data_IF_778038490028
#
_entry.id   IF_778038490028
#
_cell.length_a   1.000
_cell.length_b   1.000
_cell.length_c   1.000
_cell.angle_alpha   90.00
_cell.angle_beta   90.00
_cell.angle_gamma   90.00
#
_symmetry.space_group_name_H-M   'P 1'
#
loop_
_entity.id
_entity.type
_entity.pdbx_description
1 polymer ?
2 polymer ?
3 non-polymer ?
4 non-polymer ?
5 water ?
#
# COMPACT_ATOMS: atom_id res chain seq x y z
N UNK A 21 21.90 2.10 -8.54
CA UNK A 21 21.13 1.61 -7.40
C UNK A 21 21.95 1.65 -6.08
N UNK A 22 23.31 1.48 -6.15
CA UNK A 22 24.15 1.49 -4.96
C UNK A 22 24.57 2.88 -4.56
N UNK A 23 24.24 3.25 -3.32
CA UNK A 23 24.50 4.57 -2.77
C UNK A 23 25.76 4.61 -1.92
N UNK A 24 26.31 5.83 -1.79
CA UNK A 24 27.49 6.17 -1.01
C UNK A 24 27.07 6.58 0.41
N UNK A 25 27.46 5.76 1.43
CA UNK A 25 27.15 6.03 2.84
C UNK A 25 27.62 7.42 3.34
N UNK A 26 28.68 8.00 2.70
CA UNK A 26 29.20 9.32 3.09
C UNK A 26 28.25 10.45 2.70
N UNK A 27 27.46 10.23 1.61
CA UNK A 27 26.47 11.14 1.06
C UNK A 27 25.12 11.09 1.79
N UNK A 28 24.99 10.16 2.76
CA UNK A 28 23.78 9.94 3.53
C UNK A 28 23.95 10.40 4.97
N UNK A 29 23.03 11.25 5.47
CA UNK A 29 23.06 11.76 6.84
C UNK A 29 21.78 11.27 7.55
N UNK A 30 21.92 10.53 8.65
CA UNK A 30 20.76 10.03 9.39
C UNK A 30 20.50 10.74 10.72
N UNK A 31 19.20 10.88 11.08
CA UNK A 31 18.80 11.43 12.37
C UNK A 31 18.72 10.27 13.35
N UNK A 32 18.72 10.56 14.66
CA UNK A 32 18.73 9.49 15.66
C UNK A 32 17.36 8.95 16.01
N UNK A 33 16.32 9.79 15.91
CA UNK A 33 14.96 9.35 16.20
C UNK A 33 14.43 8.39 15.12
N UNK A 34 13.80 7.29 15.54
CA UNK A 34 13.19 6.35 14.59
C UNK A 34 11.75 6.83 14.33
N UNK A 35 11.30 6.82 13.07
CA UNK A 35 9.94 7.22 12.73
C UNK A 35 9.00 6.04 12.99
N UNK A 36 9.54 4.84 12.86
CA UNK A 36 8.85 3.57 13.06
C UNK A 36 9.85 2.42 13.17
N UNK A 37 9.38 1.29 13.74
CA UNK A 37 10.17 0.07 13.95
C UNK A 37 9.28 -1.17 14.03
N UNK A 38 9.90 -2.35 14.03
CA UNK A 38 9.22 -3.63 14.10
C UNK A 38 10.10 -4.81 13.78
N UNK A 39 9.53 -5.82 13.13
CA UNK A 39 10.19 -7.05 12.73
C UNK A 39 11.15 -6.80 11.55
N UNK A 40 10.76 -5.87 10.64
CA UNK A 40 11.53 -5.46 9.44
C UNK A 40 12.89 -4.82 9.79
N UNK A 41 12.89 -4.07 10.88
CA UNK A 41 14.01 -3.30 11.40
C UNK A 41 13.45 -1.98 11.84
N UNK A 42 14.11 -0.86 11.47
CA UNK A 42 13.64 0.49 11.81
C UNK A 42 13.56 1.38 10.55
N UNK A 43 12.83 2.49 10.66
CA UNK A 43 12.75 3.52 9.63
C UNK A 43 13.21 4.86 10.21
N UNK A 44 14.11 5.53 9.49
CA UNK A 44 14.65 6.81 9.95
C UNK A 44 14.57 7.85 8.88
N UNK A 45 14.42 9.08 9.31
CA UNK A 45 14.48 10.24 8.44
C UNK A 45 15.97 10.54 8.22
N UNK A 46 16.28 11.05 7.04
CA UNK A 46 17.63 11.42 6.68
C UNK A 46 17.69 12.35 5.49
N UNK A 47 18.91 12.62 5.00
CA UNK A 47 19.17 13.46 3.85
C UNK A 47 20.20 12.79 3.00
N UNK A 48 20.05 12.91 1.71
CA UNK A 48 20.98 12.35 0.76
C UNK A 48 21.40 13.43 -0.19
N UNK A 49 22.72 13.62 -0.32
CA UNK A 49 23.31 14.58 -1.23
C UNK A 49 23.14 14.10 -2.67
N UNK A 50 22.38 14.86 -3.45
CA UNK A 50 22.18 14.54 -4.87
C UNK A 50 23.26 15.28 -5.68
N UNK A 51 23.06 15.45 -7.00
CA UNK A 51 24.03 16.16 -7.85
C UNK A 51 24.23 17.62 -7.40
N UNK A 52 23.13 18.30 -7.03
CA UNK A 52 23.16 19.70 -6.58
C UNK A 52 22.40 19.87 -5.25
N UNK A 53 21.10 19.52 -5.28
CA UNK A 53 20.22 19.62 -4.14
C UNK A 53 20.50 18.51 -3.13
N UNK A 54 19.96 18.65 -1.93
CA UNK A 54 20.02 17.63 -0.92
C UNK A 54 18.59 17.08 -0.85
N UNK A 55 18.44 15.76 -0.72
CA UNK A 55 17.13 15.12 -0.73
C UNK A 55 16.73 14.54 0.60
N UNK A 56 15.58 14.97 1.13
CA UNK A 56 15.03 14.41 2.38
C UNK A 56 14.58 12.97 2.07
N UNK A 57 14.97 12.01 2.91
CA UNK A 57 14.67 10.62 2.65
C UNK A 57 14.11 9.88 3.84
N UNK A 58 13.44 8.75 3.56
CA UNK A 58 13.00 7.80 4.57
C UNK A 58 13.88 6.57 4.30
N UNK A 59 14.56 6.10 5.35
CA UNK A 59 15.50 4.99 5.23
C UNK A 59 15.05 3.80 6.08
N UNK A 60 14.77 2.71 5.40
CA UNK A 60 14.40 1.47 6.06
C UNK A 60 15.72 0.76 6.37
N UNK A 61 16.04 0.59 7.67
CA UNK A 61 17.28 -0.02 8.14
C UNK A 61 17.00 -1.43 8.69
N UNK A 62 17.68 -2.43 8.14
CA UNK A 62 17.52 -3.84 8.54
C UNK A 62 18.01 -4.11 9.99
N UNK A 63 17.24 -4.93 10.74
CA UNK A 63 17.49 -5.29 12.14
C UNK A 63 18.92 -5.72 12.49
N UNK A 64 19.62 -6.38 11.53
CA UNK A 64 21.02 -6.87 11.64
C UNK A 64 21.23 -7.98 12.69
N UNK A 65 20.86 -7.71 13.97
CA UNK A 65 20.93 -8.64 15.10
C UNK A 65 20.15 -9.91 14.75
N UNK A 66 18.93 -9.73 14.22
CA UNK A 66 18.06 -10.81 13.73
C UNK A 66 18.24 -10.86 12.20
N UNK A 67 19.48 -11.22 11.77
CA UNK A 67 19.95 -11.30 10.37
C UNK A 67 19.03 -12.09 9.43
N UNK A 68 18.82 -13.40 9.71
CA UNK A 68 17.96 -14.38 9.01
C UNK A 68 18.60 -15.31 7.93
N UNK A 69 19.13 -14.90 6.74
CA UNK A 69 19.25 -13.57 6.14
C UNK A 69 18.11 -13.29 5.15
N UNK A 70 16.92 -13.85 5.43
CA UNK A 70 15.71 -13.69 4.61
C UNK A 70 15.39 -12.21 4.44
N UNK A 71 15.55 -11.42 5.53
CA UNK A 71 15.34 -9.96 5.56
C UNK A 71 16.13 -9.24 4.47
N UNK A 72 17.41 -9.62 4.28
CA UNK A 72 18.32 -9.09 3.27
C UNK A 72 17.84 -9.44 1.85
N UNK A 73 17.34 -10.68 1.67
CA UNK A 73 16.85 -11.13 0.36
C UNK A 73 15.59 -10.41 -0.03
N UNK A 74 14.66 -10.21 0.92
CA UNK A 74 13.43 -9.47 0.64
C UNK A 74 13.66 -7.98 0.46
N UNK A 75 14.66 -7.41 1.16
CA UNK A 75 14.99 -5.99 0.99
C UNK A 75 15.49 -5.74 -0.43
N UNK A 76 16.37 -6.64 -0.96
CA UNK A 76 16.85 -6.47 -2.35
C UNK A 76 15.74 -6.76 -3.37
N UNK A 77 14.78 -7.65 -3.01
CA UNK A 77 13.65 -7.98 -3.89
C UNK A 77 12.76 -6.71 -3.99
N UNK A 78 12.48 -6.09 -2.83
CA UNK A 78 11.73 -4.83 -2.69
C UNK A 78 12.40 -3.73 -3.52
N UNK A 79 13.75 -3.56 -3.36
CA UNK A 79 14.56 -2.63 -4.15
C UNK A 79 14.42 -2.89 -5.66
N UNK A 80 14.43 -4.18 -6.09
CA UNK A 80 14.31 -4.57 -7.49
C UNK A 80 12.96 -4.19 -8.09
N UNK A 81 11.88 -4.33 -7.31
CA UNK A 81 10.54 -3.93 -7.76
C UNK A 81 10.52 -2.41 -7.87
N UNK A 82 10.93 -1.70 -6.79
CA UNK A 82 10.91 -0.22 -6.77
C UNK A 82 11.68 0.43 -7.90
N UNK A 83 12.85 -0.13 -8.25
CA UNK A 83 13.68 0.39 -9.35
C UNK A 83 12.99 0.40 -10.73
N UNK A 84 12.04 -0.51 -10.96
CA UNK A 84 11.27 -0.68 -12.18
C UNK A 84 10.05 0.24 -12.26
N UNK A 85 9.66 0.91 -11.14
CA UNK A 85 8.47 1.77 -11.08
C UNK A 85 8.76 3.25 -11.18
N UNK A 86 8.00 3.94 -12.02
CA UNK A 86 8.17 5.37 -12.28
C UNK A 86 6.78 5.96 -12.49
N UNK A 87 6.19 6.51 -11.42
CA UNK A 87 4.86 7.08 -11.43
C UNK A 87 4.73 8.10 -10.31
N UNK A 88 4.05 9.24 -10.53
CA UNK A 88 3.90 10.22 -9.43
C UNK A 88 3.21 9.70 -8.16
N UNK A 89 2.38 8.66 -8.28
CA UNK A 89 1.64 8.14 -7.13
C UNK A 89 2.24 6.92 -6.47
N UNK A 90 3.52 6.66 -6.74
CA UNK A 90 4.30 5.57 -6.17
C UNK A 90 5.57 6.13 -5.52
N UNK A 91 5.89 5.68 -4.27
CA UNK A 91 7.10 6.11 -3.58
C UNK A 91 8.34 5.72 -4.44
N UNK A 92 9.22 6.71 -4.69
CA UNK A 92 10.45 6.52 -5.48
C UNK A 92 11.63 6.10 -4.61
N UNK A 93 12.35 5.07 -5.03
CA UNK A 93 13.54 4.62 -4.30
C UNK A 93 14.72 5.46 -4.78
N UNK A 94 15.54 5.97 -3.85
CA UNK A 94 16.75 6.70 -4.24
C UNK A 94 17.78 5.61 -4.57
N UNK A 95 17.94 4.66 -3.65
CA UNK A 95 18.84 3.55 -3.89
C UNK A 95 19.01 2.71 -2.66
N UNK A 96 19.99 1.81 -2.71
CA UNK A 96 20.29 0.94 -1.59
C UNK A 96 21.68 1.22 -1.10
N UNK A 97 21.93 0.92 0.17
CA UNK A 97 23.23 1.15 0.77
C UNK A 97 23.60 0.04 1.78
N UNK A 98 24.83 -0.55 1.64
CA UNK A 98 25.34 -1.56 2.57
C UNK A 98 26.41 -0.96 3.47
N UNK A 99 26.04 -0.73 4.72
CA UNK A 99 26.94 -0.14 5.70
C UNK A 99 26.73 -0.85 7.05
N UNK A 100 26.42 -0.10 8.14
CA UNK A 100 26.15 -0.69 9.45
C UNK A 100 25.12 -1.82 9.38
N UNK A 101 24.21 -1.73 8.38
CA UNK A 101 23.17 -2.69 8.02
C UNK A 101 22.76 -2.40 6.55
N UNK A 102 21.88 -3.22 5.93
CA UNK A 102 21.39 -2.94 4.58
C UNK A 102 20.30 -1.87 4.73
N UNK A 103 20.32 -0.86 3.85
CA UNK A 103 19.40 0.28 3.93
C UNK A 103 18.66 0.51 2.63
N UNK A 104 17.34 0.74 2.73
CA UNK A 104 16.55 1.05 1.56
C UNK A 104 16.20 2.55 1.67
N UNK A 105 16.83 3.34 0.80
CA UNK A 105 16.70 4.79 0.83
C UNK A 105 15.63 5.24 -0.13
N UNK A 106 14.57 5.85 0.42
CA UNK A 106 13.43 6.32 -0.39
C UNK A 106 13.22 7.78 -0.21
N UNK A 107 12.61 8.42 -1.19
CA UNK A 107 12.18 9.81 -1.19
C UNK A 107 11.12 9.94 -0.06
N UNK A 108 11.36 10.84 0.90
CA UNK A 108 10.46 11.02 2.06
C UNK A 108 9.07 11.54 1.64
N UNK A 109 8.02 10.95 2.21
CA UNK A 109 6.62 11.36 2.08
C UNK A 109 6.33 11.85 3.50
N UNK A 110 6.56 13.15 3.71
CA UNK A 110 6.57 13.84 5.01
C UNK A 110 5.47 13.56 6.02
N UNK A 111 4.22 13.45 5.55
CA UNK A 111 3.08 13.30 6.43
C UNK A 111 2.78 11.88 6.91
N UNK A 112 3.42 10.91 6.31
CA UNK A 112 3.28 9.54 6.76
C UNK A 112 2.04 8.78 6.35
N UNK A 113 1.88 7.63 7.05
CA UNK A 113 0.77 6.71 6.76
C UNK A 113 -0.60 7.32 6.87
N UNK A 114 -1.42 7.03 5.84
CA UNK A 114 -2.77 7.57 5.69
C UNK A 114 -3.68 7.25 6.90
N UNK A 115 -3.61 6.03 7.44
CA UNK A 115 -4.46 5.67 8.57
C UNK A 115 -4.11 6.48 9.81
N UNK A 116 -2.80 6.66 10.09
CA UNK A 116 -2.25 7.44 11.19
C UNK A 116 -2.68 8.89 11.03
N UNK A 117 -2.50 9.44 9.81
CA UNK A 117 -2.88 10.83 9.51
C UNK A 117 -4.34 11.11 9.80
N UNK A 118 -5.24 10.28 9.25
CA UNK A 118 -6.69 10.48 9.36
C UNK A 118 -7.22 10.30 10.78
N UNK A 119 -6.61 9.41 11.58
CA UNK A 119 -6.95 9.20 12.99
C UNK A 119 -6.69 10.53 13.77
N UNK A 120 -5.60 11.27 13.39
CA UNK A 120 -5.24 12.57 14.01
C UNK A 120 -5.83 13.79 13.29
N UNK A 121 -6.54 13.61 12.18
CA UNK A 121 -7.08 14.75 11.42
C UNK A 121 -8.48 14.46 10.93
N UNK A 122 -9.40 14.30 11.90
CA UNK A 122 -10.81 13.98 11.67
C UNK A 122 -11.64 15.06 10.98
N UNK A 123 -11.05 16.25 10.78
CA UNK A 123 -11.62 17.41 10.11
C UNK A 123 -11.44 17.32 8.58
N UNK A 124 -10.66 16.32 8.07
CA UNK A 124 -10.47 16.13 6.61
C UNK A 124 -11.84 15.88 5.99
N UNK A 125 -12.17 16.62 4.92
CA UNK A 125 -13.47 16.52 4.25
C UNK A 125 -13.52 15.36 3.26
N UNK A 126 -14.73 14.85 2.98
CA UNK A 126 -14.97 13.74 2.05
C UNK A 126 -14.38 13.97 0.66
N UNK A 127 -14.44 15.22 0.13
CA UNK A 127 -13.86 15.60 -1.16
C UNK A 127 -12.33 15.34 -1.18
N UNK A 128 -11.65 15.62 -0.06
CA UNK A 128 -10.21 15.45 0.12
C UNK A 128 -9.86 13.94 0.19
N UNK A 129 -10.72 13.12 0.83
CA UNK A 129 -10.56 11.66 0.91
C UNK A 129 -10.74 11.06 -0.48
N UNK A 130 -11.76 11.53 -1.23
CA UNK A 130 -12.00 11.09 -2.62
C UNK A 130 -10.78 11.43 -3.47
N UNK A 131 -10.21 12.62 -3.27
CA UNK A 131 -9.01 13.07 -4.01
C UNK A 131 -7.81 12.11 -3.73
N UNK A 132 -7.57 11.78 -2.46
CA UNK A 132 -6.48 10.88 -2.06
C UNK A 132 -6.63 9.41 -2.54
N UNK A 133 -7.85 8.80 -2.40
CA UNK A 133 -8.12 7.42 -2.88
C UNK A 133 -8.10 7.37 -4.42
N UNK A 134 -8.45 8.50 -5.08
CA UNK A 134 -8.38 8.56 -6.53
C UNK A 134 -6.92 8.48 -6.98
N UNK A 135 -6.02 9.18 -6.29
CA UNK A 135 -4.59 9.17 -6.55
C UNK A 135 -4.04 7.76 -6.34
N UNK A 136 -4.49 7.05 -5.30
CA UNK A 136 -4.09 5.64 -5.06
C UNK A 136 -4.53 4.76 -6.26
N UNK A 137 -5.75 4.95 -6.78
CA UNK A 137 -6.22 4.18 -7.95
C UNK A 137 -5.41 4.47 -9.22
N UNK A 138 -4.93 5.70 -9.37
CA UNK A 138 -4.09 6.08 -10.52
C UNK A 138 -2.75 5.36 -10.45
N UNK A 139 -2.15 5.29 -9.26
CA UNK A 139 -0.90 4.55 -9.06
C UNK A 139 -1.11 3.04 -9.26
N UNK A 140 -2.23 2.51 -8.78
CA UNK A 140 -2.60 1.08 -8.93
C UNK A 140 -2.94 0.76 -10.36
N UNK A 141 -3.57 1.70 -11.09
CA UNK A 141 -3.82 1.52 -12.53
C UNK A 141 -2.45 1.39 -13.27
N UNK A 142 -1.47 2.22 -12.89
CA UNK A 142 -0.12 2.14 -13.46
C UNK A 142 0.57 0.80 -13.09
N UNK A 143 0.47 0.36 -11.80
CA UNK A 143 1.05 -0.91 -11.36
C UNK A 143 0.44 -2.09 -12.13
N UNK A 144 -0.90 -2.04 -12.33
CA UNK A 144 -1.64 -3.07 -13.08
C UNK A 144 -1.11 -3.10 -14.53
N UNK A 145 -0.94 -1.91 -15.15
CA UNK A 145 -0.42 -1.77 -16.52
C UNK A 145 0.99 -2.35 -16.63
N UNK A 146 1.81 -2.18 -15.57
CA UNK A 146 3.18 -2.68 -15.43
C UNK A 146 3.24 -4.17 -15.10
N UNK A 147 2.06 -4.79 -14.89
CA UNK A 147 1.96 -6.21 -14.51
C UNK A 147 2.70 -6.56 -13.22
N UNK A 148 2.53 -5.67 -12.23
CA UNK A 148 3.05 -5.88 -10.88
C UNK A 148 1.83 -6.04 -9.99
N UNK A 149 1.90 -6.98 -9.04
CA UNK A 149 0.84 -7.16 -8.06
C UNK A 149 1.37 -6.59 -6.75
N UNK A 150 0.60 -5.75 -6.05
CA UNK A 150 1.13 -5.11 -4.83
C UNK A 150 1.20 -6.07 -3.64
N UNK A 151 0.06 -6.72 -3.31
CA UNK A 151 -0.11 -7.72 -2.23
C UNK A 151 -0.06 -7.17 -0.80
N UNK A 152 0.00 -5.86 -0.62
CA UNK A 152 -0.08 -5.27 0.75
C UNK A 152 -0.70 -3.87 0.66
N UNK A 153 -1.74 -3.73 -0.17
CA UNK A 153 -2.39 -2.46 -0.38
C UNK A 153 -3.36 -2.21 0.79
N UNK A 154 -3.02 -1.26 1.65
CA UNK A 154 -3.77 -0.95 2.87
C UNK A 154 -3.47 0.51 3.19
N UNK A 155 -4.36 1.18 3.94
CA UNK A 155 -4.20 2.58 4.33
C UNK A 155 -2.85 2.87 5.00
N UNK A 156 -2.32 1.92 5.80
CA UNK A 156 -1.01 2.03 6.46
C UNK A 156 0.14 2.16 5.45
N UNK A 157 -0.08 1.64 4.22
CA UNK A 157 0.93 1.66 3.15
C UNK A 157 0.72 2.80 2.16
N UNK A 158 -0.26 3.64 2.42
CA UNK A 158 -0.46 4.83 1.59
C UNK A 158 0.22 5.94 2.39
N UNK A 159 1.12 6.69 1.77
CA UNK A 159 1.89 7.73 2.46
C UNK A 159 1.57 9.07 1.89
N UNK A 160 1.48 10.06 2.73
CA UNK A 160 1.12 11.39 2.25
C UNK A 160 2.32 12.30 2.17
N UNK A 161 2.45 12.95 1.02
CA UNK A 161 3.46 13.95 0.73
C UNK A 161 2.93 15.27 1.35
N UNK A 162 1.65 15.58 1.08
CA UNK A 162 0.86 16.70 1.61
C UNK A 162 -0.53 16.12 1.89
N UNK A 163 -1.44 16.96 2.41
CA UNK A 163 -2.82 16.56 2.72
C UNK A 163 -3.60 16.30 1.42
N UNK A 164 -3.05 16.73 0.27
CA UNK A 164 -3.63 16.58 -1.06
C UNK A 164 -2.77 15.76 -2.02
N UNK A 165 -1.80 14.98 -1.51
CA UNK A 165 -0.93 14.17 -2.38
C UNK A 165 -0.52 12.87 -1.68
N UNK A 166 -1.12 11.75 -2.12
CA UNK A 166 -0.89 10.38 -1.64
C UNK A 166 0.02 9.59 -2.61
N UNK A 167 0.87 8.71 -2.05
CA UNK A 167 1.74 7.78 -2.79
C UNK A 167 1.61 6.39 -2.19
N UNK A 168 1.79 5.38 -3.02
CA UNK A 168 1.73 3.98 -2.62
C UNK A 168 3.12 3.54 -2.20
N UNK A 169 3.23 2.85 -1.08
CA UNK A 169 4.53 2.37 -0.61
C UNK A 169 4.47 0.89 -0.25
N UNK A 170 5.60 0.38 0.28
CA UNK A 170 5.78 -0.97 0.78
C UNK A 170 5.56 -2.08 -0.25
N UNK A 171 6.64 -2.37 -1.01
CA UNK A 171 6.69 -3.40 -2.06
C UNK A 171 7.38 -4.70 -1.60
N UNK A 172 7.34 -4.94 -0.30
CA UNK A 172 7.91 -6.12 0.35
C UNK A 172 7.21 -7.43 0.01
N UNK A 173 5.92 -7.37 -0.41
CA UNK A 173 5.16 -8.57 -0.82
C UNK A 173 4.85 -8.58 -2.32
N UNK A 174 5.28 -7.53 -3.03
CA UNK A 174 5.04 -7.34 -4.44
C UNK A 174 5.77 -8.34 -5.31
N UNK A 175 5.16 -8.64 -6.44
CA UNK A 175 5.70 -9.59 -7.39
C UNK A 175 5.52 -9.07 -8.79
N UNK A 176 6.55 -9.26 -9.62
CA UNK A 176 6.51 -8.97 -11.06
C UNK A 176 5.81 -10.19 -11.67
N UNK A 177 4.71 -10.00 -12.40
CA UNK A 177 3.99 -11.13 -13.01
C UNK A 177 4.79 -11.72 -14.18
N UNK A 178 4.72 -13.04 -14.35
CA UNK A 178 5.37 -13.73 -15.46
C UNK A 178 4.68 -13.29 -16.74
N UNK A 179 5.42 -13.24 -17.87
CA UNK A 179 4.87 -12.86 -19.18
C UNK A 179 3.69 -13.70 -19.63
N UNK A 180 3.59 -14.95 -19.17
CA UNK A 180 2.53 -15.88 -19.57
C UNK A 180 1.35 -16.03 -18.58
N UNK A 181 1.39 -15.34 -17.42
CA UNK A 181 0.34 -15.42 -16.40
C UNK A 181 -0.24 -14.09 -15.97
N UNK A 182 -1.51 -14.11 -15.53
CA UNK A 182 -2.31 -13.00 -14.98
C UNK A 182 -2.18 -12.91 -13.44
N UNK A 183 -1.61 -13.91 -12.80
CA UNK A 183 -1.51 -13.93 -11.35
C UNK A 183 -0.22 -14.59 -10.85
N UNK A 184 0.07 -14.38 -9.57
CA UNK A 184 1.20 -14.95 -8.85
C UNK A 184 0.66 -16.02 -7.90
N UNK A 185 1.23 -17.21 -8.00
CA UNK A 185 0.84 -18.31 -7.14
C UNK A 185 1.85 -18.46 -5.99
N UNK A 186 1.41 -18.19 -4.75
CA UNK A 186 2.28 -18.42 -3.58
C UNK A 186 2.18 -19.93 -3.31
N UNK A 187 3.20 -20.52 -2.68
CA UNK A 187 3.20 -21.97 -2.43
C UNK A 187 2.67 -22.29 -1.06
N UNK A 188 3.01 -21.41 -0.11
CA UNK A 188 2.62 -21.48 1.30
C UNK A 188 1.99 -20.16 1.71
N UNK A 189 1.08 -20.22 2.69
CA UNK A 189 0.43 -19.05 3.26
C UNK A 189 1.45 -18.47 4.24
N UNK A 190 1.97 -17.29 3.92
CA UNK A 190 2.96 -16.62 4.77
C UNK A 190 2.33 -15.75 5.84
N UNK A 191 3.09 -14.74 6.32
CA UNK A 191 2.61 -13.76 7.30
C UNK A 191 1.87 -12.72 6.46
N UNK A 192 0.56 -12.97 6.28
CA UNK A 192 -0.30 -12.22 5.37
C UNK A 192 -1.27 -11.19 5.97
N UNK A 193 -1.52 -10.05 5.26
CA UNK A 193 -2.53 -9.07 5.73
C UNK A 193 -3.93 -9.53 5.28
N UNK A 194 -4.37 -10.64 5.85
CA UNK A 194 -5.62 -11.41 5.59
C UNK A 194 -6.90 -10.56 5.43
N UNK A 195 -7.05 -9.53 6.27
CA UNK A 195 -8.23 -8.65 6.24
C UNK A 195 -8.27 -7.79 4.97
N UNK A 196 -7.16 -7.72 4.22
CA UNK A 196 -7.12 -6.97 2.97
C UNK A 196 -7.13 -7.88 1.74
N UNK A 197 -7.13 -9.20 1.94
CA UNK A 197 -7.05 -10.21 0.88
C UNK A 197 -8.36 -10.71 0.37
N UNK A 198 -8.45 -10.87 -0.94
CA UNK A 198 -9.62 -11.38 -1.64
C UNK A 198 -9.81 -12.89 -1.35
N UNK A 199 -11.04 -13.43 -1.52
CA UNK A 199 -11.24 -14.89 -1.34
C UNK A 199 -10.28 -15.79 -2.13
N UNK A 200 -9.95 -15.47 -3.41
CA UNK A 200 -9.02 -16.29 -4.22
C UNK A 200 -7.62 -16.37 -3.63
N UNK A 201 -7.19 -15.32 -2.87
CA UNK A 201 -5.87 -15.25 -2.24
C UNK A 201 -5.85 -16.22 -1.07
N UNK A 202 -6.89 -16.16 -0.22
CA UNK A 202 -7.01 -17.03 0.97
C UNK A 202 -7.24 -18.48 0.55
N UNK A 203 -8.18 -18.71 -0.38
CA UNK A 203 -8.56 -20.05 -0.80
C UNK A 203 -7.66 -20.77 -1.82
N UNK A 204 -7.05 -20.07 -2.79
CA UNK A 204 -6.20 -20.70 -3.83
C UNK A 204 -4.77 -20.12 -3.93
N UNK A 205 -4.39 -19.19 -3.01
CA UNK A 205 -3.07 -18.49 -2.99
C UNK A 205 -2.77 -17.79 -4.33
N UNK A 206 -3.81 -17.24 -4.99
CA UNK A 206 -3.68 -16.61 -6.30
C UNK A 206 -3.83 -15.11 -6.18
N UNK A 207 -2.80 -14.37 -6.59
CA UNK A 207 -2.72 -12.91 -6.50
C UNK A 207 -2.59 -12.30 -7.88
N UNK A 208 -3.58 -11.54 -8.29
CA UNK A 208 -3.64 -10.83 -9.55
C UNK A 208 -3.90 -9.37 -9.21
N UNK A 209 -3.99 -8.49 -10.22
CA UNK A 209 -4.32 -7.09 -9.96
C UNK A 209 -5.74 -6.93 -9.45
N UNK A 210 -6.67 -7.84 -9.86
CA UNK A 210 -8.04 -7.86 -9.35
C UNK A 210 -8.04 -8.18 -7.85
N UNK A 211 -7.05 -8.95 -7.37
CA UNK A 211 -6.88 -9.20 -5.93
C UNK A 211 -6.52 -7.87 -5.22
N UNK A 212 -5.66 -7.05 -5.85
CA UNK A 212 -5.30 -5.75 -5.30
C UNK A 212 -6.51 -4.82 -5.30
N UNK A 213 -7.46 -4.97 -6.29
CA UNK A 213 -8.71 -4.19 -6.37
C UNK A 213 -9.53 -4.46 -5.09
N UNK A 214 -9.61 -5.75 -4.66
CA UNK A 214 -10.29 -6.13 -3.41
C UNK A 214 -9.67 -5.36 -2.25
N UNK A 215 -8.31 -5.39 -2.14
CA UNK A 215 -7.56 -4.68 -1.09
C UNK A 215 -7.87 -3.18 -1.17
N UNK A 216 -8.00 -2.64 -2.41
CA UNK A 216 -8.30 -1.22 -2.64
C UNK A 216 -9.68 -0.84 -2.01
N UNK A 217 -10.67 -1.76 -2.09
CA UNK A 217 -12.00 -1.58 -1.51
C UNK A 217 -11.91 -1.44 -0.01
N UNK A 218 -11.04 -2.26 0.61
CA UNK A 218 -10.81 -2.24 2.07
C UNK A 218 -10.10 -0.92 2.44
N UNK A 219 -9.10 -0.52 1.63
CA UNK A 219 -8.35 0.73 1.85
C UNK A 219 -9.33 1.92 1.81
N UNK A 220 -10.28 1.91 0.82
CA UNK A 220 -11.29 2.95 0.70
C UNK A 220 -12.12 2.98 1.98
N UNK A 221 -12.54 1.79 2.48
CA UNK A 221 -13.32 1.73 3.71
C UNK A 221 -12.55 2.38 4.86
N UNK A 222 -11.24 2.11 4.96
CA UNK A 222 -10.39 2.62 6.02
C UNK A 222 -10.30 4.13 5.98
N UNK A 223 -10.16 4.69 4.78
CA UNK A 223 -9.99 6.14 4.53
C UNK A 223 -11.27 6.88 4.90
N UNK A 224 -12.43 6.36 4.48
CA UNK A 224 -13.72 6.97 4.83
C UNK A 224 -14.14 6.74 6.29
N UNK A 225 -13.43 5.84 7.02
CA UNK A 225 -13.64 5.57 8.45
C UNK A 225 -12.56 6.27 9.26
N UNK A 226 -11.81 7.20 8.62
CA UNK A 226 -10.77 7.99 9.27
C UNK A 226 -9.67 7.12 9.90
N UNK A 227 -9.22 6.13 9.14
CA UNK A 227 -8.15 5.23 9.56
C UNK A 227 -8.54 4.19 10.59
N UNK A 228 -9.84 3.89 10.72
CA UNK A 228 -10.34 2.84 11.61
C UNK A 228 -9.86 1.50 11.05
N UNK A 229 -9.58 0.53 11.95
CA UNK A 229 -9.17 -0.82 11.58
C UNK A 229 -10.37 -1.52 10.93
N UNK A 230 -10.19 -2.22 9.78
CA UNK A 230 -11.35 -2.92 9.21
C UNK A 230 -11.68 -4.17 10.01
N UNK A 231 -12.94 -4.67 9.87
CA UNK A 231 -13.44 -5.88 10.54
C UNK A 231 -13.06 -5.88 12.01
N UNK A 232 -13.28 -4.75 12.71
CA UNK A 232 -12.93 -4.60 14.15
C UNK A 232 -13.43 -5.74 15.02
N UNK A 233 -12.55 -6.20 15.90
CA UNK A 233 -12.82 -7.28 16.84
C UNK A 233 -12.82 -8.66 16.26
N UNK A 234 -12.54 -8.81 14.96
CA UNK A 234 -12.57 -10.11 14.29
C UNK A 234 -11.21 -10.70 13.99
N UNK A 235 -11.13 -12.05 13.95
CA UNK A 235 -9.92 -12.82 13.56
C UNK A 235 -10.05 -12.96 12.04
N UNK A 236 -8.93 -13.23 11.35
CA UNK A 236 -8.94 -13.46 9.90
C UNK A 236 -9.91 -14.54 9.47
N UNK A 237 -10.01 -15.63 10.26
CA UNK A 237 -10.89 -16.77 9.98
C UNK A 237 -12.37 -16.40 10.06
N UNK A 238 -12.73 -15.51 11.01
CA UNK A 238 -14.09 -14.99 11.13
C UNK A 238 -14.41 -14.06 9.94
N UNK A 239 -13.42 -13.28 9.45
CA UNK A 239 -13.57 -12.42 8.27
C UNK A 239 -13.87 -13.32 7.05
N UNK A 240 -13.05 -14.35 6.82
CA UNK A 240 -13.23 -15.31 5.71
C UNK A 240 -14.64 -15.90 5.76
N UNK A 241 -15.06 -16.29 6.97
CA UNK A 241 -16.39 -16.86 7.20
C UNK A 241 -17.48 -15.85 6.87
N UNK A 242 -17.32 -14.57 7.31
CA UNK A 242 -18.24 -13.46 7.05
C UNK A 242 -18.37 -13.21 5.54
N UNK A 243 -17.24 -13.18 4.83
CA UNK A 243 -17.18 -12.94 3.38
C UNK A 243 -17.87 -14.04 2.56
N UNK A 244 -17.77 -15.30 3.01
CA UNK A 244 -18.40 -16.47 2.41
C UNK A 244 -19.93 -16.40 2.50
N UNK A 245 -20.45 -15.91 3.64
CA UNK A 245 -21.88 -15.69 3.92
C UNK A 245 -22.45 -14.53 3.09
N UNK A 246 -21.59 -13.87 2.29
CA UNK A 246 -21.96 -12.75 1.42
C UNK A 246 -22.09 -11.44 2.17
N UNK A 247 -21.62 -11.43 3.43
CA UNK A 247 -21.69 -10.23 4.28
C UNK A 247 -20.48 -9.33 4.03
N UNK A 248 -20.71 -8.01 4.02
CA UNK A 248 -19.66 -7.00 3.82
C UNK A 248 -19.73 -5.94 4.91
N UNK A 249 -18.61 -5.19 5.11
CA UNK A 249 -18.59 -4.10 6.09
C UNK A 249 -19.62 -3.05 5.66
N UNK A 250 -20.28 -2.42 6.64
CA UNK A 250 -21.25 -1.36 6.40
C UNK A 250 -20.62 -0.08 5.90
N UNK A 251 -21.46 0.87 5.48
CA UNK A 251 -21.06 2.17 4.99
C UNK A 251 -20.53 3.04 6.12
N UNK A 252 -19.29 3.57 6.04
CA UNK A 252 -18.79 4.46 7.11
C UNK A 252 -19.64 5.74 7.23
N UNK A 253 -19.79 6.26 8.45
CA UNK A 253 -20.56 7.49 8.70
C UNK A 253 -19.99 8.63 7.89
N UNK A 254 -20.87 9.29 7.15
CA UNK A 254 -20.52 10.41 6.30
C UNK A 254 -19.97 10.05 4.94
N UNK A 255 -19.77 8.74 4.70
CA UNK A 255 -19.22 8.27 3.43
C UNK A 255 -20.27 8.41 2.32
N UNK A 256 -19.95 9.08 1.19
CA UNK A 256 -20.92 9.16 0.09
C UNK A 256 -21.33 7.77 -0.37
N UNK A 257 -22.63 7.62 -0.69
CA UNK A 257 -23.24 6.37 -1.13
C UNK A 257 -22.53 5.82 -2.37
N UNK A 258 -22.09 6.71 -3.30
CA UNK A 258 -21.36 6.36 -4.53
C UNK A 258 -20.00 5.73 -4.20
N UNK A 259 -19.37 6.15 -3.09
CA UNK A 259 -18.08 5.58 -2.67
C UNK A 259 -18.28 4.20 -2.04
N UNK A 260 -19.37 4.03 -1.27
CA UNK A 260 -19.72 2.77 -0.68
C UNK A 260 -20.04 1.71 -1.75
N UNK A 261 -20.76 2.10 -2.82
CA UNK A 261 -21.08 1.21 -3.92
C UNK A 261 -19.80 0.78 -4.61
N UNK A 262 -18.85 1.70 -4.82
CA UNK A 262 -17.55 1.40 -5.42
C UNK A 262 -16.78 0.40 -4.55
N UNK A 263 -16.81 0.58 -3.20
CA UNK A 263 -16.25 -0.36 -2.24
C UNK A 263 -16.85 -1.76 -2.43
N UNK A 264 -18.20 -1.87 -2.50
CA UNK A 264 -18.87 -3.16 -2.67
C UNK A 264 -18.55 -3.83 -4.00
N UNK A 265 -18.28 -3.02 -5.03
CA UNK A 265 -17.92 -3.50 -6.37
C UNK A 265 -16.51 -4.13 -6.33
N UNK A 266 -15.57 -3.49 -5.59
CA UNK A 266 -14.20 -3.95 -5.38
C UNK A 266 -14.27 -5.27 -4.63
N UNK A 267 -15.28 -5.43 -3.77
CA UNK A 267 -15.58 -6.62 -2.99
C UNK A 267 -16.45 -7.66 -3.72
N UNK A 268 -16.38 -7.72 -5.07
CA UNK A 268 -17.06 -8.78 -5.84
C UNK A 268 -16.27 -10.07 -5.50
N UNK A 269 -16.94 -11.06 -4.93
CA UNK A 269 -16.40 -12.34 -4.50
C UNK A 269 -15.61 -13.06 -5.61
N UNK A 270 -16.22 -13.18 -6.80
CA UNK A 270 -15.62 -13.86 -7.93
C UNK A 270 -14.72 -12.91 -8.69
N UNK A 271 -13.42 -13.22 -8.68
CA UNK A 271 -12.32 -12.48 -9.33
C UNK A 271 -12.64 -12.17 -10.79
N UNK A 272 -13.27 -13.13 -11.52
CA UNK A 272 -13.62 -13.01 -12.93
C UNK A 272 -14.61 -11.87 -13.22
N UNK A 273 -15.50 -11.59 -12.27
CA UNK A 273 -16.49 -10.52 -12.36
C UNK A 273 -16.12 -9.21 -11.63
N UNK A 274 -14.96 -9.17 -10.91
CA UNK A 274 -14.51 -7.97 -10.21
C UNK A 274 -13.91 -6.96 -11.20
N UNK A 275 -14.13 -5.63 -11.04
CA UNK A 275 -13.47 -4.68 -11.96
C UNK A 275 -11.95 -4.68 -11.75
N UNK A 276 -11.25 -4.19 -12.77
CA UNK A 276 -9.80 -3.96 -12.78
C UNK A 276 -9.58 -2.51 -12.42
N UNK A 277 -8.30 -2.09 -12.27
CA UNK A 277 -7.99 -0.71 -11.89
C UNK A 277 -8.38 0.37 -12.89
N UNK A 278 -8.33 0.08 -14.21
CA UNK A 278 -8.74 1.06 -15.23
C UNK A 278 -10.22 1.43 -15.03
N UNK A 279 -11.09 0.43 -14.76
CA UNK A 279 -12.51 0.65 -14.49
C UNK A 279 -12.70 1.36 -13.15
N UNK A 280 -11.98 0.91 -12.10
CA UNK A 280 -12.03 1.51 -10.76
C UNK A 280 -11.58 2.98 -10.82
N UNK A 281 -10.44 3.26 -11.46
CA UNK A 281 -9.92 4.63 -11.60
C UNK A 281 -10.90 5.54 -12.33
N UNK A 282 -11.49 5.08 -13.45
CA UNK A 282 -12.46 5.87 -14.24
C UNK A 282 -13.66 6.29 -13.40
N UNK A 283 -14.27 5.35 -12.66
CA UNK A 283 -15.39 5.61 -11.75
C UNK A 283 -15.04 6.64 -10.70
N UNK A 284 -13.82 6.55 -10.11
CA UNK A 284 -13.34 7.48 -9.11
C UNK A 284 -13.10 8.86 -9.70
N UNK A 285 -12.52 8.90 -10.91
CA UNK A 285 -12.19 10.12 -11.65
C UNK A 285 -13.45 10.95 -11.92
N UNK A 286 -14.47 10.32 -12.53
CA UNK A 286 -15.76 10.99 -12.86
C UNK A 286 -16.46 11.48 -11.61
N UNK A 287 -16.46 10.67 -10.54
CA UNK A 287 -17.12 11.09 -9.30
C UNK A 287 -16.39 12.25 -8.64
N UNK A 288 -15.05 12.25 -8.68
CA UNK A 288 -14.26 13.35 -8.16
C UNK A 288 -14.60 14.67 -8.88
N UNK A 289 -14.68 14.64 -10.25
CA UNK A 289 -15.05 15.77 -11.10
C UNK A 289 -16.43 16.32 -10.74
N UNK A 290 -17.40 15.41 -10.45
CA UNK A 290 -18.75 15.77 -10.00
C UNK A 290 -18.73 16.48 -8.66
N UNK A 291 -17.92 15.96 -7.71
CA UNK A 291 -17.78 16.52 -6.37
C UNK A 291 -17.12 17.92 -6.41
N UNK A 292 -16.08 18.09 -7.27
CA UNK A 292 -15.34 19.34 -7.48
C UNK A 292 -16.31 20.47 -7.94
N UNK A 293 -17.30 20.12 -8.81
CA UNK A 293 -18.36 21.00 -9.32
C UNK A 293 -19.48 21.20 -8.28
N UNK A 294 -19.69 22.46 -7.84
CA UNK A 294 -20.71 22.91 -6.88
C UNK A 294 -20.77 24.45 -6.78
N UNK B 1 -2.36 -9.04 14.67
CA UNK B 1 -3.45 -8.07 14.46
C UNK B 1 -3.60 -7.70 12.97
N UNK B 2 -2.48 -7.50 12.27
CA UNK B 2 -2.51 -7.17 10.85
C UNK B 2 -1.97 -8.29 9.96
N UNK B 3 -0.74 -8.77 10.23
CA UNK B 3 -0.11 -9.87 9.48
C UNK B 3 -0.33 -11.18 10.24
N UNK B 4 -1.08 -12.10 9.64
CA UNK B 4 -1.48 -13.38 10.25
C UNK B 4 -0.89 -14.55 9.47
N UNK B 5 -0.33 -15.53 10.20
CA UNK B 5 0.26 -16.75 9.66
C UNK B 5 -0.58 -17.96 10.07
X LIG C 1 -1.94 3.61 13.03
X LIG C 1 0.01 3.20 11.69
X LIG C 1 -0.75 2.88 10.84
X LIG C 1 3.78 3.21 11.29
X LIG C 1 3.80 2.80 9.92
X LIG C 1 6.12 2.20 9.38
X LIG C 1 7.06 2.27 8.26
X LIG C 1 7.87 1.17 7.96
X LIG C 1 8.75 1.28 6.90
X LIG C 1 8.85 2.44 6.15
X LIG C 1 8.04 3.55 6.44
X LIG C 1 8.56 4.71 4.38
X LIG C 1 8.98 5.97 2.36
X LIG C 1 8.84 7.26 2.10
X LIG C 1 8.37 7.91 3.17
X LIG C 1 8.23 7.03 4.14
X LIG C 1 7.40 8.38 5.95
X LIG C 1 6.90 8.75 7.19
X LIG C 1 5.91 9.65 9.67
X LIG C 1 4.43 11.07 11.02
X LIG C 1 6.09 8.26 9.46
X LIG C 1 5.80 5.94 10.32
X LIG C 1 -0.47 3.59 12.88
X LIG C 1 1.38 3.09 11.22
X LIG C 1 2.53 3.37 11.95
X LIG C 1 4.91 2.66 9.15
X LIG C 1 6.45 1.74 10.43
X LIG C 1 7.16 3.46 7.48
X LIG C 1 8.13 4.81 5.64
X LIG C 1 8.61 5.80 3.63
X LIG C 1 7.80 7.14 5.47
X LIG C 1 6.73 10.12 7.41
X LIG C 1 6.22 10.55 8.64
X LIG C 1 5.44 10.09 10.87
X LIG C 1 5.76 7.34 10.50
X LIG C 1 6.58 7.85 8.20
X LIG C 1 7.76 6.02 6.16
X LIG C 1 2.62 2.54 9.27
X LIG C 1 1.42 2.66 9.88
X LIG D 1 -10.08 -3.22 -16.54
X LIG D 1 -10.65 -2.24 -15.66
X LIG D 1 -8.52 -3.27 -16.66
X LIG D 1 -7.91 -2.51 -15.66
X LIG D 1 -7.97 -2.93 -18.08
X LIG D 1 -6.58 -2.56 -18.05
#
# INVERSE_FOLDING_TARGET
MDTEVYESPYADPEEIRPKEVYLDRKLLTLEDKELGSGNFGTVKKGYYQMKKVVKTVAVKILKNEANDPALKDELLAEANVMQQLDNPYIVRMIGICEAESWMLVMEMAELGPLNKYLQQNRHVKDKNIIELVHQVSMGMKYLEESNFVHRDLAARNVLLVTQHYAKISDFGLSKALRADENYYKAQTHGKWPVKWYAPECINYYKFSSKSDVWSFGVLMWEAFSYGQKPYRGMKGSEVTAMLEKGERMGCPAGCPREMYDLMNLCWTYDVENRPGFAAVELRLRNYYYDVVNHHHHHH
EVYES
50J C1 C3 O4 C7 C8 C10 C12 C13 C14 C15 C16 C19 C21 C22 N23 C24 N26 C27 C30 C32 C33 C35 N2 C5 C6 N9 O11 C17 C18 N20 C25 C28 C29 O31 O34 C36 N37 C38 C39
GOL C1 O1 C2 O2 C3 O3
#
